data_IF_091839941203
#
_entry.id   IF_091839941203
#
_cell.length_a   1.000
_cell.length_b   1.000
_cell.length_c   1.000
_cell.angle_alpha   90.00
_cell.angle_beta   90.00
_cell.angle_gamma   90.00
#
_symmetry.space_group_name_H-M   'P 1'
#
loop_
_entity.id
_entity.type
_entity.pdbx_description
1 polymer ?
#
# COMPACT_ATOMS: atom_id res chain seq x y z
N UNK A 1 -5.71 -1.70 -9.48
CA UNK A 1 -6.91 -2.37 -11.08
C UNK A 1 -7.69 -1.71 -11.83
N UNK A 2 -7.64 -0.32 -11.29
CA UNK A 2 -8.38 0.49 -12.88
C UNK A 2 -7.09 0.49 -13.82
N UNK A 3 -6.33 0.70 -12.93
CA UNK A 3 -4.84 1.55 -13.60
C UNK A 3 -4.53 0.31 -14.83
N UNK A 4 -4.52 -0.42 -14.46
CA UNK A 4 -3.80 -2.40 -14.77
C UNK A 4 -4.56 -2.37 -16.11
N UNK A 5 -5.81 -2.26 -15.59
CA UNK A 5 -7.27 -2.41 -16.85
C UNK A 5 -7.45 -1.34 -18.12
N UNK A 6 -6.61 -0.04 -17.74
CA UNK A 6 -6.50 0.86 -18.88
C UNK A 6 -5.16 0.52 -19.42
N UNK A 7 -4.17 0.00 -19.06
CA UNK A 7 -3.43 -0.85 -19.63
C UNK A 7 -3.23 -1.98 -20.35
N UNK A 8 -4.77 -2.63 -20.48
CA UNK A 8 -4.98 -3.59 -20.99
C UNK A 8 -4.76 -4.94 -20.21
N UNK A 9 -4.60 -4.73 -19.10
CA UNK A 9 -4.52 -6.01 -18.16
C UNK A 9 -5.44 -7.00 -18.18
N UNK A 10 -5.54 -8.12 -18.18
CA UNK A 10 -6.68 -9.16 -17.50
C UNK A 10 -6.57 -9.48 -16.04
N UNK A 11 -7.15 -9.47 -15.55
CA UNK A 11 -7.26 -8.91 -13.97
C UNK A 11 -7.92 -9.88 -13.27
N UNK A 12 -7.05 -11.15 -12.17
CA UNK A 12 -8.35 -11.79 -11.45
C UNK A 12 -7.89 -11.16 -10.27
N UNK A 13 -8.96 -10.86 -9.37
CA UNK A 13 -8.70 -9.97 -8.07
C UNK A 13 -9.60 -11.29 -6.86
N UNK A 14 -8.31 -11.36 -5.64
CA UNK A 14 -8.80 -12.49 -4.59
C UNK A 14 -8.74 -11.79 -3.43
N UNK A 15 -9.64 -11.93 -2.50
CA UNK A 15 -9.80 -11.20 -1.33
C UNK A 15 -11.12 -11.25 -0.07
N UNK A 16 -10.74 -10.57 0.91
CA UNK A 16 -11.82 -10.69 1.38
C UNK A 16 -12.96 -9.64 1.01
N UNK A 17 -14.06 -10.00 1.69
CA UNK A 17 -15.18 -9.35 1.33
C UNK A 17 -14.83 -7.96 1.82
N UNK A 18 -15.53 -6.26 0.95
CA UNK A 18 -15.19 -4.94 1.29
C UNK A 18 -15.35 -5.44 3.16
N UNK A 19 -15.12 -4.49 4.14
CA UNK A 19 -15.32 -4.55 5.70
C UNK A 19 -15.66 -3.00 5.91
N UNK A 20 -15.77 -2.07 5.02
CA UNK A 20 -16.33 -1.06 5.11
C UNK A 20 -17.51 -0.39 4.61
N UNK A 21 -18.31 0.16 4.52
CA UNK A 21 -19.26 1.15 3.77
C UNK A 21 -19.47 2.74 4.02
N UNK A 22 -19.08 3.19 3.04
CA UNK A 22 -18.67 2.76 1.91
C UNK A 22 -17.14 2.04 1.80
N UNK A 23 -17.44 1.60 0.50
CA UNK A 23 -16.03 0.71 0.01
C UNK A 23 -15.11 1.57 -1.35
N UNK A 24 -14.15 1.23 -1.23
CA UNK A 24 -13.50 1.62 -2.65
C UNK A 24 -14.12 0.64 -3.87
N UNK A 25 -14.21 -0.17 -3.55
CA UNK A 25 -14.24 -1.73 -4.07
C UNK A 25 -15.71 -1.52 -4.68
N UNK A 26 -16.81 -1.29 -4.08
CA UNK A 26 -18.03 -1.08 -4.81
C UNK A 26 -18.17 0.56 -4.96
N UNK A 27 -17.80 1.31 -4.65
CA UNK A 27 -18.36 3.05 -5.50
C UNK A 27 -17.08 2.98 -6.57
N UNK A 28 -16.50 2.43 -6.46
CA UNK A 28 -15.41 2.65 -7.72
C UNK A 28 -15.60 1.35 -8.83
N UNK A 29 -16.97 0.63 -8.54
CA UNK A 29 -16.66 -0.38 -9.60
C UNK A 29 -15.57 -1.04 -10.11
N UNK A 30 -15.15 -2.00 -8.69
CA UNK A 30 -14.12 -2.89 -8.88
C UNK A 30 -14.35 -4.16 -9.81
N UNK A 31 -15.10 -4.51 -9.56
CA UNK A 31 -15.67 -6.07 -9.93
C UNK A 31 -15.66 -6.35 -11.07
N UNK A 32 -16.35 -5.04 -11.69
CA UNK A 32 -16.45 -4.90 -13.36
C UNK A 32 -14.98 -5.13 -13.84
N UNK A 33 -13.95 -4.66 -13.43
CA UNK A 33 -12.61 -4.10 -13.75
C UNK A 33 -12.01 -5.77 -14.07
N UNK A 34 -12.79 -7.08 -13.01
CA UNK A 34 -11.79 -8.10 -12.97
C UNK A 34 -12.26 -9.17 -14.38
N UNK A 35 -11.88 -9.76 -14.98
CA UNK A 35 -11.73 -10.67 -15.71
C UNK A 35 -12.32 -11.92 -14.66
N UNK A 36 -12.15 -12.48 -13.79
CA UNK A 36 -12.57 -13.08 -12.66
C UNK A 36 -12.41 -12.34 -10.74
N UNK A 37 -13.35 -12.20 -9.77
CA UNK A 37 -12.89 -12.16 -8.76
C UNK A 37 -13.50 -13.23 -8.28
N UNK A 38 -12.66 -13.58 -6.79
CA UNK A 38 -13.00 -14.32 -5.81
C UNK A 38 -12.75 -14.26 -4.71
N UNK A 39 -14.19 -14.12 -3.63
CA UNK A 39 -13.96 -13.92 -2.26
C UNK A 39 -13.34 -14.93 -1.74
N UNK A 40 -12.42 -14.67 -0.38
CA UNK A 40 -12.05 -16.01 0.31
C UNK A 40 -10.80 -15.22 0.80
N UNK A 41 -10.42 -15.89 1.91
CA UNK A 41 -8.95 -15.80 2.73
C UNK A 41 -7.72 -16.63 2.29
N UNK A 42 -6.58 -15.29 1.99
CA UNK A 42 -5.31 -16.08 1.93
C UNK A 42 -4.59 -17.28 2.68
N UNK A 43 -4.95 -17.17 3.97
CA UNK A 43 -5.01 -18.67 5.02
C UNK A 43 -5.28 -20.12 4.89
N UNK A 44 -6.43 -20.14 3.78
CA UNK A 44 -6.38 -21.27 3.46
C UNK A 44 -5.47 -21.32 2.20
N UNK A 45 -4.91 -22.14 2.31
CA UNK A 45 -3.43 -22.63 0.84
C UNK A 45 -4.45 -23.52 0.12
N UNK A 46 -4.90 -24.14 0.01
CA UNK A 46 -5.83 -25.17 -1.00
C UNK A 46 -6.44 -24.39 -1.88
N UNK A 47 -7.61 -23.44 -0.93
CA UNK A 47 -8.32 -22.88 -2.26
C UNK A 47 -7.57 -21.76 -2.51
N UNK A 48 -6.33 -21.09 -2.19
CA UNK A 48 -5.49 -19.95 -2.61
C UNK A 48 -4.85 -20.58 -3.57
N UNK A 49 -4.25 -21.86 -3.88
CA UNK A 49 -3.39 -23.03 -4.80
C UNK A 49 -4.50 -22.85 -5.50
N UNK A 50 -5.30 -23.55 -5.94
CA UNK A 50 -6.85 -23.62 -6.92
C UNK A 50 -6.81 -22.22 -7.66
N UNK A 51 -7.70 -21.47 -6.97
CA UNK A 51 -8.02 -19.84 -7.29
C UNK A 51 -6.58 -19.46 -8.65
N UNK A 52 -5.09 -19.46 -7.64
CA UNK A 52 -3.89 -18.98 -8.34
C UNK A 52 -3.83 -19.59 -9.78
N UNK A 53 -3.87 -21.38 -9.92
CA UNK A 53 -3.87 -22.14 -10.94
C UNK A 53 -4.69 -21.86 -12.17
N UNK A 54 -6.09 -21.27 -11.45
CA UNK A 54 -7.19 -21.30 -12.38
C UNK A 54 -7.02 -20.07 -12.92
N UNK A 55 -6.49 -18.96 -12.69
CA UNK A 55 -6.11 -17.74 -13.28
C UNK A 55 -5.66 -17.58 -14.60
N UNK A 56 -4.40 -18.29 -14.65
CA UNK A 56 -3.85 -17.67 -15.55
C UNK A 56 -2.64 -17.34 -15.65
N UNK A 57 -2.70 -16.19 -14.61
CA UNK A 57 -1.57 -15.22 -14.26
C UNK A 57 -0.14 -15.42 -14.34
N UNK A 58 0.52 -14.55 -15.46
CA UNK A 58 1.92 -14.22 -15.04
C UNK A 58 2.50 -13.55 -13.96
N UNK A 59 1.62 -12.55 -13.62
CA UNK A 59 2.60 -11.79 -12.41
C UNK A 59 1.80 -12.05 -11.00
N UNK A 60 1.38 -12.10 -9.92
CA UNK A 60 1.12 -11.93 -8.47
C UNK A 60 1.32 -10.28 -8.11
N UNK A 61 0.40 -9.48 -7.61
CA UNK A 61 0.57 -8.66 -6.59
C UNK A 61 0.20 -8.95 -5.29
N UNK A 62 0.94 -9.33 -4.38
CA UNK A 62 0.08 -9.35 -3.32
C UNK A 62 0.07 -8.19 -1.85
N UNK A 63 -1.08 -7.90 -1.88
CA UNK A 63 -1.68 -6.78 -1.09
C UNK A 63 -2.44 -7.07 0.12
N UNK A 64 -3.09 -8.47 0.01
CA UNK A 64 -3.77 -8.85 1.14
C UNK A 64 -3.01 -8.78 2.51
N UNK A 65 -3.53 -8.34 3.31
CA UNK A 65 -2.54 -7.76 4.44
C UNK A 65 -3.94 -7.58 5.76
N UNK A 66 -3.52 -7.82 7.31
CA UNK A 66 -3.67 -6.79 7.96
C UNK A 66 -3.33 -5.69 8.41
N UNK A 67 -3.21 -4.75 7.57
CA UNK A 67 -2.57 -3.72 7.76
C UNK A 67 -2.91 -2.39 9.13
N UNK A 68 -3.63 -2.69 10.03
CA UNK A 68 -4.25 -2.15 11.19
C UNK A 68 -3.08 -1.97 12.19
N UNK A 69 -2.96 -1.04 12.69
CA UNK A 69 -1.73 -1.20 13.82
C UNK A 69 -2.62 -1.51 15.23
N UNK A 70 -3.93 -0.72 15.53
CA UNK A 70 -4.35 -0.67 16.55
C UNK A 70 -5.22 -2.61 16.64
N UNK A 71 -5.63 -2.68 15.39
CA UNK A 71 -5.99 -4.45 15.50
C UNK A 71 -4.93 -5.14 15.89
N UNK A 72 -3.67 -5.01 15.34
CA UNK A 72 -2.67 -6.25 15.61
C UNK A 72 -2.15 -6.19 17.08
N UNK A 73 -2.62 -5.04 18.07
CA UNK A 73 -2.52 -4.83 19.30
C UNK A 73 -3.96 -5.97 19.96
N UNK A 74 -5.11 -5.80 19.40
CA UNK A 74 -6.46 -6.30 19.68
C UNK A 74 -6.35 -8.06 19.61
N UNK A 75 -5.29 -8.51 18.11
CA UNK A 75 -5.67 -9.83 17.69
C UNK A 75 -4.68 -9.93 16.97
N UNK A 76 -3.84 -10.23 17.89
CA UNK A 76 -1.77 -10.42 17.22
C UNK A 76 -1.73 -11.98 16.58
N UNK A 77 -2.64 -12.19 16.82
CA UNK A 77 -2.76 -13.97 15.63
C UNK A 77 -3.35 -14.18 14.53
N UNK A 78 -4.51 -13.26 14.44
CA UNK A 78 -5.10 -13.32 13.51
C UNK A 78 -4.22 -12.27 12.45
N UNK A 79 -3.19 -11.33 12.97
CA UNK A 79 -2.38 -10.32 12.42
C UNK A 79 -1.14 -11.18 12.02
N UNK A 80 -0.15 -12.09 12.21
CA UNK A 80 0.38 -13.14 11.94
C UNK A 80 -0.19 -14.09 10.98
N UNK A 81 -0.94 -14.70 11.17
CA UNK A 81 -1.75 -15.97 10.67
C UNK A 81 -1.92 -14.43 8.85
N UNK A 82 -2.20 -13.63 8.56
CA UNK A 82 -2.76 -13.31 7.28
C UNK A 82 -1.34 -12.36 6.63
N UNK A 83 -0.77 -11.97 7.47
CA UNK A 83 0.60 -11.16 7.15
C UNK A 83 2.20 -12.24 6.97
N UNK A 84 1.97 -13.33 7.78
CA UNK A 84 3.48 -14.02 7.59
C UNK A 84 2.83 -15.88 6.94
N UNK A 85 1.85 -16.19 7.37
CA UNK A 85 1.43 -17.01 6.82
C UNK A 85 0.37 -16.69 5.24
N UNK A 86 -0.39 -15.84 5.11
CA UNK A 86 -0.97 -15.66 4.09
C UNK A 86 0.31 -15.56 3.03
N UNK A 87 1.46 -14.77 3.22
CA UNK A 87 2.18 -14.62 1.99
C UNK A 87 3.25 -15.52 1.78
N UNK A 88 3.73 -16.58 3.31
CA UNK A 88 3.98 -17.84 2.49
C UNK A 88 3.26 -18.97 1.94
N UNK A 89 1.78 -18.59 2.19
CA UNK A 89 0.78 -19.22 1.24
C UNK A 89 0.91 -19.22 -0.45
N UNK A 90 0.83 -17.89 -0.29
CA UNK A 90 0.61 -17.32 -1.46
C UNK A 90 2.20 -17.17 -2.66
N UNK A 91 3.20 -17.25 -1.75
CA UNK A 91 4.70 -17.29 -2.79
C UNK A 91 4.63 -19.52 -2.75
N UNK A 92 4.24 -20.03 -1.91
CA UNK A 92 4.27 -21.26 -1.90
C UNK A 92 3.04 -21.87 -3.11
N UNK A 93 2.13 -20.96 -3.30
CA UNK A 93 0.99 -21.27 -4.19
C UNK A 93 1.80 -20.86 -5.49
N UNK A 94 2.48 -19.59 -5.96
CA UNK A 94 3.06 -19.27 -7.19
C UNK A 94 4.09 -20.27 -7.47
N UNK A 95 4.78 -21.01 -7.04
CA UNK A 95 5.79 -21.80 -6.63
C UNK A 95 5.46 -23.35 -7.68
N UNK A 96 4.16 -23.57 -7.11
CA UNK A 96 3.03 -24.38 -7.43
C UNK A 96 2.08 -24.31 -9.14
N UNK A 97 2.20 -22.99 -9.04
CA UNK A 97 1.53 -22.64 -10.80
C UNK A 97 2.44 -22.32 -11.96
N UNK A 98 2.01 -23.28 -13.26
CA UNK A 98 2.87 -23.19 -14.48
C UNK A 98 2.22 -21.51 -14.95
N UNK A 99 3.06 -20.88 -15.33
CA UNK A 99 3.41 -20.07 -16.59
C UNK A 99 3.71 -18.87 -15.29
N UNK A 100 3.37 -19.18 -14.28
CA UNK A 100 3.40 -17.93 -13.06
C UNK A 100 4.64 -17.28 -13.59
N UNK A 101 5.08 -16.14 -13.79
CA UNK A 101 6.87 -15.75 -13.95
C UNK A 101 7.30 -14.83 -12.65
N UNK A 102 6.44 -13.96 -11.81
CA UNK A 102 7.04 -13.10 -11.02
C UNK A 102 5.83 -12.97 -9.94
N UNK A 103 6.21 -12.17 -9.16
CA UNK A 103 5.76 -11.94 -7.31
C UNK A 103 6.03 -10.82 -6.97
N UNK A 104 5.04 -9.45 -6.98
CA UNK A 104 5.37 -8.83 -6.07
C UNK A 104 4.62 -8.75 -4.44
N UNK A 105 5.78 -8.84 -3.60
CA UNK A 105 4.40 -8.51 -2.41
C UNK A 105 4.82 -7.36 -1.90
N UNK A 106 3.63 -6.62 -1.43
CA UNK A 106 3.80 -5.54 -0.86
C UNK A 106 4.10 -5.47 0.68
N UNK A 107 5.11 -5.02 1.54
CA UNK A 107 5.28 -4.93 2.51
C UNK A 107 4.90 -3.45 3.53
N UNK A 108 5.45 -2.94 4.13
CA UNK A 108 5.56 -1.22 4.60
C UNK A 108 7.31 -0.89 5.04
N UNK A 109 7.25 0.66 5.45
CA UNK A 109 8.39 1.23 5.65
C UNK A 109 8.95 0.67 7.21
N UNK A 110 7.71 0.24 7.95
CA UNK A 110 7.56 -0.56 9.09
C UNK A 110 8.27 -1.29 9.40
N UNK A 111 8.82 -2.25 8.41
CA UNK A 111 9.89 -2.85 8.74
C UNK A 111 10.94 -3.13 9.23
N UNK A 112 11.35 -1.93 9.33
CA UNK A 112 13.07 -1.78 9.47
C UNK A 112 12.94 -1.98 11.02
N UNK A 113 13.91 -2.12 11.71
CA UNK A 113 14.41 -1.96 13.32
C UNK A 113 14.69 -0.27 13.56
N UNK A 114 13.40 0.35 13.54
CA UNK A 114 13.36 1.62 13.81
C UNK A 114 14.28 1.85 15.16
N UNK A 115 15.32 2.88 15.01
CA UNK A 115 15.90 3.74 15.96
C UNK A 115 15.50 5.26 16.28
N UNK A 116 14.54 5.65 15.72
CA UNK A 116 14.05 6.96 15.84
C UNK A 116 14.99 8.13 15.44
N UNK A 117 15.95 7.68 14.37
CA UNK A 117 17.12 8.33 13.67
C UNK A 117 16.49 9.39 12.24
N UNK A 118 17.29 10.38 12.07
CA UNK A 118 16.43 11.79 10.85
C UNK A 118 17.15 10.48 9.54
N UNK A 119 17.99 10.10 9.46
CA UNK A 119 18.79 9.51 8.08
C UNK A 119 17.45 8.42 7.45
N UNK A 120 17.37 8.48 6.26
CA UNK A 120 16.03 7.56 5.65
C UNK A 120 16.34 5.96 5.39
N UNK A 121 15.84 5.18 6.39
CA UNK A 121 16.03 3.70 5.86
C UNK A 121 16.16 3.02 4.62
N UNK A 122 17.87 2.58 4.39
CA UNK A 122 17.63 2.08 2.90
C UNK A 122 17.17 0.08 3.03
N UNK A 123 16.70 -0.37 1.66
CA UNK A 123 16.82 -1.40 1.73
C UNK A 123 17.89 -2.87 2.22
N UNK A 124 18.77 -2.72 2.99
CA UNK A 124 19.95 -3.25 3.02
C UNK A 124 19.93 -3.19 4.35
N UNK A 125 19.28 -2.60 4.99
CA UNK A 125 19.62 -2.55 6.92
C UNK A 125 18.49 -3.21 7.78
N UNK A 126 18.45 -3.57 8.53
CA UNK A 126 18.16 -4.44 9.32
C UNK A 126 17.18 -4.26 9.83
N UNK A 127 15.69 -5.38 9.70
CA UNK A 127 14.79 -5.52 9.78
C UNK A 127 14.45 -5.75 11.41
N UNK A 128 12.90 -5.55 11.59
CA UNK A 128 12.45 -5.43 13.22
C UNK A 128 10.85 -4.99 12.85
N UNK A 129 10.10 -5.24 14.15
CA UNK A 129 9.20 -4.34 14.73
C UNK A 129 8.92 -4.07 15.77
N UNK A 130 8.24 -3.27 16.57
CA UNK A 130 8.30 -3.42 17.85
C UNK A 130 6.37 -3.27 18.47
N UNK A 131 5.48 -3.06 17.44
CA UNK A 131 4.12 -4.26 17.27
C UNK A 131 3.81 -5.22 16.56
N UNK A 132 2.75 -5.29 16.67
CA UNK A 132 2.43 -7.03 16.16
C UNK A 132 2.38 -7.17 14.61
N UNK A 133 1.84 -5.63 14.21
CA UNK A 133 1.85 -5.23 12.61
C UNK A 133 3.14 -5.15 12.25
N UNK A 134 3.89 -4.21 12.50
CA UNK A 134 5.66 -4.03 12.25
C UNK A 134 6.06 -5.34 12.47
N UNK A 135 5.83 -6.28 13.47
CA UNK A 135 6.92 -7.56 13.09
C UNK A 135 6.47 -8.76 12.30
N UNK A 136 4.99 -8.80 12.32
CA UNK A 136 4.45 -9.50 11.40
C UNK A 136 5.00 -9.28 9.58
N UNK A 137 4.51 -8.00 9.61
CA UNK A 137 5.50 -7.60 8.12
C UNK A 137 7.08 -7.92 7.59
N UNK A 138 8.10 -7.82 9.20
CA UNK A 138 9.27 -7.66 9.36
C UNK A 138 9.11 -9.28 8.68
N UNK A 139 8.58 -10.23 9.25
CA UNK A 139 8.65 -11.38 9.13
C UNK A 139 8.08 -12.03 7.73
N UNK A 140 7.05 -11.36 7.00
CA UNK A 140 6.80 -11.54 5.68
C UNK A 140 7.88 -11.04 5.02
N UNK A 141 9.00 -10.28 5.63
CA UNK A 141 10.02 -10.10 4.25
C UNK A 141 10.87 -10.92 4.67
N UNK A 142 10.92 -11.77 5.63
CA UNK A 142 12.34 -12.65 5.95
C UNK A 142 11.53 -14.12 5.42
N UNK A 143 10.13 -14.61 4.88
CA UNK A 143 9.51 -15.38 4.00
C UNK A 143 9.87 -14.92 2.49
N UNK A 144 9.86 -13.55 1.81
CA UNK A 144 9.92 -13.09 1.00
C UNK A 144 11.77 -13.58 0.47
N UNK A 145 12.49 -13.40 1.48
CA UNK A 145 13.91 -13.54 1.26
C UNK A 145 14.24 -14.80 1.31
N UNK A 146 13.68 -15.86 1.91
CA UNK A 146 13.79 -16.91 1.75
C UNK A 146 13.44 -17.80 0.36
N UNK A 147 12.26 -17.55 0.23
CA UNK A 147 11.81 -17.56 -1.33
C UNK A 147 12.34 -16.95 -2.71
N UNK A 148 12.55 -16.25 -2.30
CA UNK A 148 14.10 -15.70 -3.73
C UNK A 148 15.14 -16.38 -3.28
N UNK A 149 15.94 -17.12 -2.36
CA UNK A 149 17.01 -17.83 -2.41
C UNK A 149 16.71 -19.18 -2.85
N UNK A 150 15.54 -19.55 -2.31
CA UNK A 150 15.26 -20.90 -2.80
C UNK A 150 14.78 -21.36 -4.53
N UNK A 151 13.86 -20.40 -4.98
CA UNK A 151 13.33 -20.10 -5.81
C UNK A 151 14.14 -20.49 -7.04
N UNK A 152 15.22 -19.57 -6.76
CA UNK A 152 16.73 -19.15 -7.76
C UNK A 152 17.54 -20.72 -7.85
N UNK A 153 17.76 -21.37 -7.21
CA UNK A 153 18.27 -22.50 -6.87
C UNK A 153 17.10 -23.56 -6.95
N UNK A 154 16.05 -23.71 -7.54
CA UNK A 154 15.28 -24.96 -7.89
C UNK A 154 14.56 -24.84 -9.11
N UNK A 155 15.43 -24.37 -9.75
CA UNK A 155 15.03 -24.03 -11.48
C UNK A 155 13.71 -23.61 -11.91
N UNK A 156 12.89 -23.39 -10.89
CA UNK A 156 11.13 -23.59 -11.86
C UNK A 156 11.07 -21.43 -11.17
N UNK A 157 11.92 -20.95 -11.50
CA UNK A 157 12.95 -19.67 -11.17
C UNK A 157 11.35 -18.66 -11.27
N UNK A 158 10.38 -18.45 -10.48
CA UNK A 158 9.42 -17.38 -10.29
C UNK A 158 10.39 -16.13 -9.62
N UNK A 159 10.38 -14.72 -10.40
CA UNK A 159 11.17 -13.69 -9.78
C UNK A 159 9.92 -13.34 -8.39
N UNK A 160 11.00 -12.84 -7.36
CA UNK A 160 10.15 -12.58 -6.81
C UNK A 160 10.72 -11.11 -6.11
N UNK A 161 9.85 -10.34 -5.82
CA UNK A 161 10.43 -8.87 -5.02
C UNK A 161 9.44 -8.05 -4.21
N UNK A 162 10.36 -7.85 -3.04
CA UNK A 162 9.53 -7.17 -1.67
C UNK A 162 9.43 -5.40 -2.15
N UNK A 163 8.04 -4.55 -2.09
CA UNK A 163 8.15 -3.32 -2.30
C UNK A 163 7.73 -2.90 -1.15
N UNK A 164 8.14 -2.13 -0.03
CA UNK A 164 8.51 -1.35 0.84
C UNK A 164 7.44 0.08 0.60
N UNK A 165 6.17 0.31 1.29
CA UNK A 165 5.86 1.83 1.04
C UNK A 165 5.41 1.90 2.89
N UNK A 166 4.86 3.09 3.13
CA UNK A 166 4.83 3.94 4.09
C UNK A 166 3.75 4.87 4.07
N UNK A 167 2.95 5.53 4.52
CA UNK A 167 2.23 6.59 5.02
C UNK A 167 1.31 6.61 3.52
N UNK A 168 0.74 5.60 2.75
CA UNK A 168 0.45 5.79 1.72
C UNK A 168 -1.19 6.69 2.22
N UNK A 169 -1.75 7.72 1.50
CA UNK A 169 -3.22 8.47 1.16
C UNK A 169 -3.25 8.25 0.00
N UNK A 170 -4.88 8.68 -0.41
CA UNK A 170 -5.19 9.33 -1.30
C UNK A 170 -6.87 8.71 -1.43
N UNK A 171 -7.63 8.72 -2.06
CA UNK A 171 -9.37 8.73 -2.24
C UNK A 171 -9.65 7.35 -2.00
N UNK A 172 -10.73 7.19 -1.38
CA UNK A 172 -11.20 5.75 -1.14
C UNK A 172 -11.02 4.83 0.09
N UNK A 173 -10.16 4.95 0.74
CA UNK A 173 -9.91 4.62 2.71
C UNK A 173 -10.93 4.75 2.98
N UNK A 174 -11.35 4.22 3.57
CA UNK A 174 -12.51 3.81 4.74
C UNK A 174 -11.91 3.21 6.01
N UNK A 175 -11.14 3.00 6.02
CA UNK A 175 -10.62 2.25 7.49
C UNK A 175 -10.15 2.95 8.71
N UNK A 176 -10.80 2.27 9.77
CA UNK A 176 -10.59 2.83 11.16
C UNK A 176 -9.50 3.01 11.20
N UNK A 177 -9.27 4.21 12.44
CA UNK A 177 -8.16 4.50 12.81
C UNK A 177 -6.79 5.31 11.89
N UNK A 178 -7.58 5.53 10.56
CA UNK A 178 -6.07 6.51 9.71
C UNK A 178 -6.89 7.34 9.44
N UNK A 179 -5.36 8.48 9.66
CA UNK A 179 -5.67 9.72 9.65
C UNK A 179 -6.80 10.37 9.07
N UNK A 180 -6.62 10.18 7.29
CA UNK A 180 -7.00 10.80 6.37
C UNK A 180 -9.02 10.31 6.26
N UNK A 181 -8.91 9.20 6.62
CA UNK A 181 -10.69 8.60 6.75
C UNK A 181 -11.47 9.39 7.87
N UNK A 182 -10.40 9.69 9.11
CA UNK A 182 -10.68 10.61 10.35
C UNK A 182 -11.14 11.58 9.64
N UNK A 183 -10.29 12.45 9.47
CA UNK A 183 -10.80 13.75 9.09
C UNK A 183 -12.11 13.69 8.22
N UNK A 184 -12.06 13.04 7.04
CA UNK A 184 -13.62 12.94 6.16
C UNK A 184 -14.40 12.58 7.35
N UNK A 185 -14.61 11.92 7.62
CA UNK A 185 -15.99 11.59 8.99
C UNK A 185 -16.41 12.59 9.97
N UNK A 186 -14.88 13.48 10.34
CA UNK A 186 -15.17 14.52 11.59
C UNK A 186 -15.83 15.64 10.55
N UNK A 187 -15.48 15.60 8.82
CA UNK A 187 -16.29 17.27 8.57
C UNK A 187 -17.27 16.38 8.39
N UNK A 188 -18.15 15.37 7.50
CA UNK A 188 -18.90 14.82 7.08
C UNK A 188 -19.87 14.95 8.02
N UNK A 189 -19.50 14.32 9.44
CA UNK A 189 -20.30 14.29 10.65
C UNK A 189 -20.24 15.66 11.64
N UNK A 190 -19.64 16.57 11.25
CA UNK A 190 -19.63 17.67 11.83
C UNK A 190 -19.29 16.95 13.74
N UNK A 191 -18.08 16.30 13.52
CA UNK A 191 -17.61 15.68 14.55
C UNK A 191 -16.60 16.02 15.15
N UNK A 192 -16.20 16.14 16.25
CA UNK A 192 -14.54 16.35 16.74
C UNK A 192 -13.11 15.13 16.14
N UNK A 193 -12.51 15.97 15.76
CA UNK A 193 -11.30 14.93 15.37
C UNK A 193 -10.63 14.54 16.16
N UNK A 194 -9.85 13.72 16.48
CA UNK A 194 -9.14 13.10 17.80
C UNK A 194 -7.95 13.05 17.34
N UNK A 195 -6.82 13.73 17.73
CA UNK A 195 -5.01 13.30 16.47
C UNK A 195 -4.41 13.02 18.04
N UNK A 196 -3.98 11.89 17.86
CA UNK A 196 -3.39 10.95 18.42
C UNK A 196 -1.60 11.40 19.00
N UNK A 197 -1.05 11.37 17.77
CA UNK A 197 0.23 12.21 17.75
C UNK A 197 0.63 13.43 16.82
N UNK A 198 0.29 14.63 17.80
CA UNK A 198 0.32 15.74 16.36
C UNK A 198 1.51 15.66 15.62
N UNK A 199 2.93 15.64 15.86
CA UNK A 199 3.88 15.66 16.22
C UNK A 199 4.69 14.79 15.14
N UNK A 200 4.31 13.85 15.51
CA UNK A 200 5.07 12.29 14.46
C UNK A 200 5.02 12.83 12.92
N UNK A 201 6.38 12.52 12.77
CA UNK A 201 6.39 12.53 11.61
C UNK A 201 6.21 11.22 10.21
N UNK A 202 5.88 11.33 9.09
CA UNK A 202 5.81 10.70 8.55
C UNK A 202 6.70 10.59 6.94
N UNK A 203 6.60 9.59 6.17
CA UNK A 203 7.13 9.89 4.75
C UNK A 203 5.45 9.73 3.32
N UNK A 204 4.37 10.60 3.91
CA UNK A 204 3.33 10.62 3.16
C UNK A 204 3.38 10.60 1.67
N UNK A 205 2.94 9.52 1.18
CA UNK A 205 3.09 9.46 -0.42
C UNK A 205 1.26 9.40 -0.84
N UNK A 206 1.36 9.77 -2.04
CA UNK A 206 -0.13 9.24 -2.68
C UNK A 206 -0.07 7.92 -3.53
N UNK A 207 -1.33 7.17 -2.91
CA UNK A 207 -1.56 5.98 -3.39
C UNK A 207 -0.97 5.63 -4.87
N UNK A 208 -1.04 6.91 -6.08
CA UNK A 208 -0.77 6.38 -6.84
C UNK A 208 0.65 6.20 -7.41
N UNK A 209 1.89 6.61 -6.81
CA UNK A 209 2.93 7.10 -6.27
C UNK A 209 3.63 5.40 -5.71
N UNK A 210 2.68 4.46 -5.12
CA UNK A 210 2.78 3.39 -4.83
C UNK A 210 2.41 2.26 -5.46
N UNK A 211 1.59 2.45 -6.05
CA UNK A 211 0.70 1.67 -7.29
C UNK A 211 1.99 1.81 -8.06
N UNK A 212 2.51 3.02 -9.11
CA UNK A 212 3.44 3.18 -10.09
C UNK A 212 4.29 2.39 -9.95
N UNK A 213 5.28 2.63 -8.87
CA UNK A 213 6.34 1.47 -7.68
C UNK A 213 5.93 0.30 -7.72
N UNK A 214 4.90 0.03 -7.37
CA UNK A 214 4.77 -1.44 -7.72
C UNK A 214 4.36 -2.26 -9.04
N UNK A 215 4.00 -1.53 -10.00
CA UNK A 215 3.72 -2.18 -11.54
C UNK A 215 5.24 -1.82 -12.37
N UNK A 216 5.81 -0.99 -12.00
CA UNK A 216 7.56 -0.78 -12.39
C UNK A 216 8.26 -1.97 -12.03
N UNK A 217 7.96 -2.12 -10.70
CA UNK A 217 9.02 -3.46 -9.88
C UNK A 217 8.62 -4.62 -10.64
N UNK A 218 7.05 -4.87 -10.99
CA UNK A 218 6.08 -6.27 -11.47
C UNK A 218 6.72 -6.14 -13.15
N UNK A 219 7.00 -5.12 -13.78
CA UNK A 219 7.03 -5.26 -15.20
C UNK A 219 8.57 -5.39 -15.15
N UNK A 220 9.35 -4.88 -14.46
CA UNK A 220 10.84 -5.27 -14.64
C UNK A 220 11.40 -6.83 -14.33
N UNK A 221 10.69 -7.32 -13.51
CA UNK A 221 10.35 -8.74 -12.74
C UNK A 221 9.78 -8.99 -13.95
N UNK A 222 9.02 -9.24 -14.86
CA UNK A 222 8.50 -10.28 -16.15
C UNK A 222 9.71 -9.46 -17.07
N UNK A 223 10.41 -8.74 -17.40
CA UNK A 223 11.34 -8.30 -18.42
C UNK A 223 12.82 -8.97 -17.97
N UNK A 224 13.41 -8.36 -16.97
CA UNK A 224 14.81 -8.49 -16.69
C UNK A 224 14.75 -8.68 -15.32
N UNK A 225 14.19 -10.08 -14.78
CA UNK A 225 14.56 -10.25 -13.10
C UNK A 225 15.53 -10.80 -12.56
N UNK A 226 16.96 -10.69 -13.10
CA UNK A 226 17.72 -10.13 -12.12
C UNK A 226 18.69 -10.05 -11.38
N UNK A 227 18.73 -8.41 -11.87
CA UNK A 227 18.74 -6.84 -10.86
C UNK A 227 17.43 -6.38 -10.38
N UNK A 228 16.10 -7.66 -10.46
CA UNK A 228 15.34 -6.69 -9.75
C UNK A 228 14.80 -8.04 -8.57
N UNK A 229 15.09 -8.68 -8.67
CA UNK A 229 14.99 -9.58 -7.42
C UNK A 229 15.48 -8.63 -6.32
N UNK A 230 14.75 -8.88 -5.01
CA UNK A 230 14.95 -8.31 -3.65
C UNK A 230 14.14 -7.90 -3.34
N UNK A 231 14.52 -6.34 -2.53
CA UNK A 231 13.66 -5.43 -1.68
C UNK A 231 13.85 -3.79 -2.20
N UNK A 232 12.66 -2.86 -2.19
CA UNK A 232 12.66 -1.68 -2.62
C UNK A 232 11.83 -0.86 -1.96
N UNK A 233 12.08 0.38 -1.54
CA UNK A 233 11.36 1.18 -0.84
C UNK A 233 10.80 2.11 -2.13
N UNK A 234 9.25 2.29 -1.69
CA UNK A 234 8.85 3.23 -2.46
C UNK A 234 8.16 4.63 -1.46
N UNK A 235 8.36 5.93 -1.97
CA UNK A 235 7.80 7.01 -0.99
C UNK A 235 8.07 8.05 -2.01
N UNK A 236 7.93 9.37 -0.70
CA UNK A 236 7.94 10.31 -1.51
C UNK A 236 9.33 10.90 -1.78
N UNK A 237 9.58 11.94 -2.96
CA UNK A 237 11.37 12.41 -3.15
C UNK A 237 11.17 13.59 -2.29
N UNK A 238 10.76 14.12 -1.34
CA UNK A 238 10.92 15.06 -0.11
C UNK A 238 11.13 13.98 1.35
N UNK A 239 12.43 13.48 1.11
CA UNK A 239 12.94 13.22 2.78
C UNK A 239 12.81 13.75 3.49
N UNK A 240 12.47 15.18 3.98
CA UNK A 240 11.61 16.32 5.09
C UNK A 240 11.25 15.04 6.21
N UNK A 241 9.97 14.47 5.61
CA UNK A 241 8.98 14.04 6.54
C UNK A 241 7.90 14.92 6.73
N UNK A 242 6.87 14.67 7.54
CA UNK A 242 5.34 15.66 7.31
C UNK A 242 5.30 15.20 9.00
N UNK A 243 4.93 16.55 9.58
CA UNK A 243 3.75 16.04 10.93
C UNK A 243 2.50 15.42 10.64
N UNK A 244 1.53 14.86 11.42
CA UNK A 244 0.46 14.86 11.40
C UNK A 244 -0.51 15.90 11.25
N UNK A 245 -0.18 16.67 12.34
CA UNK A 245 -0.31 17.93 12.59
C UNK A 245 -0.75 19.07 10.92
N UNK A 246 0.75 18.88 10.32
CA UNK A 246 0.87 19.42 8.90
C UNK A 246 -0.14 18.73 7.75
N UNK A 247 0.04 17.88 8.14
CA UNK A 247 -1.05 16.99 6.75
C UNK A 247 -2.75 17.60 7.30
N UNK A 248 -2.86 17.13 8.50
CA UNK A 248 -4.67 17.94 9.03
C UNK A 248 -4.50 19.34 8.29
N UNK A 249 -4.13 20.08 8.83
CA UNK A 249 -4.05 21.52 8.17
C UNK A 249 -3.78 22.08 6.83
N UNK A 250 -3.29 21.35 5.94
CA UNK A 250 -3.08 20.92 4.31
C UNK A 250 -4.73 20.60 4.05
N UNK A 251 -4.82 19.39 4.71
CA UNK A 251 -6.64 18.99 4.08
C UNK A 251 -7.44 19.63 4.31
N UNK A 252 -7.28 20.16 5.72
CA UNK A 252 -8.44 21.10 6.11
C UNK A 252 -8.74 22.27 5.64
N UNK A 253 -7.38 22.85 5.00
CA UNK A 253 -7.55 24.25 4.22
C UNK A 253 -7.83 23.94 2.76
N UNK A 254 -7.89 22.81 2.07
CA UNK A 254 -8.87 22.34 1.01
C UNK A 254 -10.17 22.45 0.97
N UNK A 255 -10.78 22.14 2.02
CA UNK A 255 -12.33 21.73 2.43
C UNK A 255 -12.81 22.63 3.43
N UNK A 256 -12.41 21.97 5.11
CA UNK A 256 -13.50 22.71 6.15
C UNK A 256 -12.61 22.37 7.27
N UNK A 257 -12.40 22.72 8.38
CA UNK A 257 -11.67 22.41 9.55
C UNK A 257 -12.74 22.27 10.61
N UNK A 258 -12.36 20.96 10.96
CA UNK A 258 -13.47 20.54 12.13
C UNK A 258 -12.87 20.79 13.45
N UNK A 259 -13.53 20.69 14.52
CA UNK A 259 -13.02 20.54 15.57
C UNK A 259 -12.03 19.58 15.98
N UNK A 260 -10.56 19.84 16.43
CA UNK A 260 -9.70 19.23 16.74
C UNK A 260 -9.36 19.01 18.53
N UNK A 261 -8.99 17.36 18.35
CA UNK A 261 -8.79 17.35 20.17
C UNK A 261 -7.61 16.74 19.85
N UNK A 262 -6.76 16.68 21.10
CA UNK A 262 -5.51 15.74 21.15
C UNK A 262 -5.69 14.63 21.95
N UNK A 263 -5.87 12.97 21.96
CA UNK A 263 -5.69 12.33 23.01
C UNK A 263 -4.43 11.81 23.41
N UNK A 264 -4.22 11.84 24.59
CA UNK A 264 -2.57 11.95 25.39
C UNK A 264 -2.67 10.33 25.96
N UNK A 265 -3.37 9.32 25.95
CA UNK A 265 -2.98 7.95 26.36
C UNK A 265 -3.32 7.14 25.31
N UNK A 266 -2.16 6.67 24.20
CA UNK A 266 -2.33 6.16 23.59
C UNK A 266 -0.95 5.00 23.23
N UNK A 267 -1.00 3.75 22.39
CA UNK A 267 -0.09 2.65 22.43
C UNK A 267 1.31 3.57 21.88
N UNK A 268 2.24 3.58 22.37
CA UNK A 268 3.26 3.81 21.67
C UNK A 268 3.66 3.48 20.01
N UNK A 269 3.81 5.01 19.64
CA UNK A 269 3.99 4.48 17.80
C UNK A 269 5.25 5.21 17.72
N UNK A 270 5.99 4.84 16.46
CA UNK A 270 6.99 5.53 15.97
C UNK A 270 6.98 6.84 15.83
N UNK A 271 7.98 7.88 15.93
CA UNK A 271 7.78 9.23 16.08
C UNK A 271 8.49 9.75 14.43
N UNK A 272 9.28 9.19 13.93
CA UNK A 272 10.33 9.75 13.14
C UNK A 272 10.44 8.15 12.46
N UNK A 273 9.45 8.23 11.23
CA UNK A 273 10.26 6.87 10.06
C UNK A 273 10.44 7.46 8.87
N UNK A 274 11.63 7.67 8.28
CA UNK A 274 12.03 8.13 6.62
C UNK A 274 12.73 7.21 5.89
N UNK A 275 12.29 6.40 4.37
CA UNK A 275 12.77 5.60 3.42
C UNK A 275 13.50 6.08 2.30
N UNK A 276 14.93 5.60 2.20
CA UNK A 276 15.23 6.32 0.89
C UNK A 276 15.34 5.69 -0.40
N UNK A 277 14.60 6.48 -1.40
CA UNK A 277 13.89 6.01 -2.82
C UNK A 277 14.95 6.04 -3.64
N UNK A 278 15.96 6.41 -3.44
CA UNK A 278 17.15 6.29 -4.59
C UNK A 278 17.59 5.24 -5.63
N UNK A 279 17.27 4.35 -4.40
CA UNK A 279 17.00 2.78 -5.55
C UNK A 279 16.13 2.53 -6.47
N UNK A 280 15.21 2.62 -6.51
CA UNK A 280 14.04 2.50 -7.66
C UNK A 280 14.12 3.35 -8.07
N UNK A 281 14.05 5.37 -8.11
CA UNK A 281 14.27 5.72 -8.77
C UNK A 281 15.27 5.58 -9.73
N UNK A 282 16.89 5.28 -9.14
CA UNK A 282 17.70 5.23 -10.15
C UNK A 282 17.82 4.00 -10.98
N UNK A 283 16.86 2.79 -10.46
CA UNK A 283 17.19 1.83 -11.86
C UNK A 283 15.64 1.83 -12.64
N UNK A 284 14.45 1.97 -11.73
CA UNK A 284 13.64 1.89 -12.66
C UNK A 284 12.49 3.67 -12.80
N UNK A 285 13.21 4.16 -12.63
CA UNK A 285 12.66 5.85 -13.17
C UNK A 285 11.54 6.13 -12.14
N UNK A 286 11.08 5.07 -11.06
CA UNK A 286 10.28 5.70 -10.36
C UNK A 286 10.77 6.77 -9.13
N UNK A 287 9.70 7.53 -9.45
CA UNK A 287 9.78 9.51 -8.35
C UNK A 287 8.47 9.61 -8.13
N UNK A 288 7.69 9.82 -6.91
CA UNK A 288 6.44 10.86 -7.43
C UNK A 288 6.41 12.09 -7.75
N UNK A 289 5.79 12.47 -8.78
CA UNK A 289 5.56 13.47 -9.25
C UNK A 289 4.96 14.54 -8.82
N UNK A 290 4.54 14.67 -7.57
CA UNK A 290 3.24 15.53 -7.08
C UNK A 290 4.44 15.61 -5.48
N UNK A 291 4.64 16.86 -4.89
CA UNK A 291 5.28 17.24 -3.76
C UNK A 291 3.76 16.76 -2.80
N UNK A 292 3.88 17.14 -1.49
CA UNK A 292 2.98 17.38 -0.35
C UNK A 292 1.64 17.71 -0.33
N UNK A 293 2.04 19.15 -1.26
CA UNK A 293 0.88 19.81 -1.41
C UNK A 293 -0.01 19.47 -2.10
N UNK A 294 0.35 18.40 -3.23
CA UNK A 294 -0.40 18.01 -4.59
C UNK A 294 -0.72 16.95 -3.73
N UNK A 295 -0.12 16.55 -3.37
CA UNK A 295 -0.58 14.62 -2.52
C UNK A 295 -1.73 14.81 -1.62
N UNK A 296 -1.61 16.10 -0.87
CA UNK A 296 -2.55 16.58 -0.08
C UNK A 296 -4.28 17.00 -0.33
N UNK A 297 -3.66 17.97 -1.59
CA UNK A 297 -5.03 18.45 -2.12
C UNK A 297 -5.61 17.73 -3.21
N UNK A 298 -4.88 16.81 -3.82
CA UNK A 298 -5.64 15.59 -4.18
C UNK A 298 -6.88 15.05 -3.60
N UNK A 299 -5.88 14.39 -2.28
CA UNK A 299 -6.45 13.70 -1.37
C UNK A 299 -8.13 14.80 -1.17
N UNK A 300 -7.78 15.70 -0.70
CA UNK A 300 -8.76 16.51 -0.14
C UNK A 300 -10.26 16.41 -1.08
N UNK A 301 -9.67 16.91 -2.02
CA UNK A 301 -10.65 17.00 -3.08
C UNK A 301 -11.83 15.87 -3.67
N UNK A 302 -10.68 14.73 -3.70
CA UNK A 302 -11.18 13.38 -3.72
C UNK A 302 -12.68 13.06 -2.87
N UNK A 303 -11.95 13.28 -1.73
CA UNK A 303 -13.31 13.22 -0.43
C UNK A 303 -14.10 13.89 -0.86
N UNK A 304 -13.86 15.46 -1.17
CA UNK A 304 -14.60 16.63 -0.93
C UNK A 304 -15.87 16.25 -2.16
N UNK A 305 -15.31 16.10 -3.29
CA UNK A 305 -16.03 15.39 -4.67
C UNK A 305 -17.23 14.10 -4.31
N UNK A 306 -16.27 13.27 -3.29
CA UNK A 306 -16.92 12.28 -3.24
C UNK A 306 -18.39 12.26 -2.18
N UNK A 307 -18.00 13.05 -1.15
CA UNK A 307 -19.05 13.65 0.06
C UNK A 307 -20.16 14.79 -1.00
N UNK A 308 -19.80 15.51 -1.76
CA UNK A 308 -21.11 16.45 -2.81
C UNK A 308 -21.75 15.66 -3.49
N UNK A 309 -21.58 14.38 -3.54
CA UNK A 309 -22.40 13.41 -4.30
C UNK A 309 -22.51 13.47 -6.28
N UNK A 310 -22.02 14.13 -6.31
CA UNK A 310 -21.76 14.93 -8.06
C UNK A 310 -21.15 13.57 -8.87
N UNK A 311 -19.84 13.97 -7.82
CA UNK A 311 -18.87 12.44 -8.25
C UNK A 311 -18.92 11.04 -7.49
N UNK A 312 -19.04 10.13 -8.70
CA UNK A 312 -18.53 8.72 -7.77
C UNK A 312 -16.86 8.36 -7.73
N UNK A 313 -17.00 7.00 -7.29
CA UNK A 313 -15.89 6.91 -7.19
C UNK A 313 -15.11 5.88 -8.61
N UNK A 314 -15.38 6.03 -9.20
CA UNK A 314 -15.25 5.49 -10.85
C UNK A 314 -14.81 6.61 -11.21
N UNK A 315 -15.10 8.11 -11.50
CA UNK A 315 -14.95 9.06 -12.47
C UNK A 315 -13.78 10.12 -11.13
N UNK A 316 -13.48 9.95 -9.95
CA UNK A 316 -12.48 10.18 -8.87
C UNK A 316 -11.27 9.66 -9.45
N UNK A 317 -11.36 8.33 -9.22
CA UNK A 317 -9.90 7.20 -9.78
C UNK A 317 -9.64 7.47 -10.78
N UNK A 318 -10.74 8.25 -11.84
CA UNK A 318 -9.68 7.87 -13.66
C UNK A 318 -9.31 9.38 -13.76
N UNK A 319 -10.07 10.96 -13.36
CA UNK A 319 -9.53 11.92 -13.00
C UNK A 319 -7.82 11.97 -12.27
N UNK A 320 -8.19 11.02 -11.24
CA UNK A 320 -6.66 11.04 -10.37
C UNK A 320 -5.48 10.58 -11.36
N UNK A 321 -6.26 9.00 -12.15
CA UNK A 321 -5.09 8.40 -12.68
C UNK A 321 -4.44 9.10 -13.81
N UNK A 322 -5.53 9.70 -14.95
CA UNK A 322 -5.08 10.41 -15.77
C UNK A 322 -4.41 11.95 -15.72
N UNK A 323 -4.49 12.64 -14.33
CA UNK A 323 -3.69 13.52 -13.83
C UNK A 323 -2.12 13.08 -13.21
N UNK A 324 -2.37 11.60 -12.74
CA UNK A 324 -0.69 11.75 -12.52
C UNK A 324 -0.04 10.83 -13.59
N UNK A 325 -0.36 10.17 -14.65
CA UNK A 325 -0.14 9.89 -15.90
C UNK A 325 0.35 10.48 -16.86
N UNK A 326 -0.56 12.12 -17.02
CA UNK A 326 0.02 13.26 -17.41
C UNK A 326 1.14 13.54 -17.07
N UNK A 327 1.99 13.73 -15.69
CA UNK A 327 2.19 14.62 -14.87
C UNK A 327 3.72 13.84 -15.21
N UNK A 328 3.80 12.06 -14.90
CA UNK A 328 5.13 11.40 -15.04
C UNK A 328 5.53 11.14 -16.84
N UNK A 329 4.81 11.68 -17.21
CA UNK A 329 5.16 11.72 -18.96
C UNK A 329 5.07 12.74 -19.26
N UNK A 330 5.16 13.70 -18.46
CA UNK A 330 5.35 15.28 -19.27
C UNK A 330 4.55 15.70 -19.73
N UNK A 331 3.43 15.29 -19.89
CA UNK A 331 2.26 15.95 -20.55
C UNK A 331 2.08 17.35 -19.90
N UNK A 332 1.79 18.46 -19.80
CA UNK A 332 1.09 19.71 -19.26
C UNK A 332 -0.14 19.55 -19.25
#
# INVERSE_FOLDING_TARGET
>A
MRWLSQLGCKIVGIGLPPLTTPSLFVSGDIESLCHASHIGDITDYEWLLQQIKNSGAELIFHLAAQPLVRKSYRNPLETFASNVMGTANVLEAARHTDGLKAAVIITTDKVYDNKEREAPYREDEALGGKDPYSASKACAELVVASYQKTLSQMGNGIAVASVRGGNIVGGGDWSEDRLIPDIYRAIVDEATLNIRYPKATRPWQHVLTACHGYMAVGAALLDAPGDVIGSWNVGPVDLRGYTVEEIVEKFTDVWTKPSVDFETDQPPEAMNLLVDTAKIKAHLGVASPWDIDAVIEKTALWYKGFAGSEQNGVDLMVEDIASYRNKISGKT
#
